data_IF_155691260449
#
_entry.id   IF_155691260449
#
_cell.length_a   1.000
_cell.length_b   1.000
_cell.length_c   1.000
_cell.angle_alpha   90.00
_cell.angle_beta   90.00
_cell.angle_gamma   90.00
#
_symmetry.space_group_name_H-M   'P 1'
#
loop_
_entity.id
_entity.type
_entity.pdbx_description
1 polymer ?
#
# COMPACT_ATOMS: atom_id res chain seq x y z
N UNK A 1 -5.25 -3.16 -10.11
CA UNK A 1 -4.11 -2.67 -9.98
C UNK A 1 -4.09 -2.95 -8.19
N UNK A 2 -2.98 -3.29 -7.81
CA UNK A 2 -2.75 -3.79 -6.01
C UNK A 2 -1.35 -2.88 -5.61
N UNK A 3 -1.59 -1.81 -4.30
CA UNK A 3 -0.52 -0.96 -4.23
C UNK A 3 -0.07 -1.67 -2.96
N UNK A 4 0.76 -2.04 -2.73
CA UNK A 4 1.05 -1.48 -0.93
C UNK A 4 2.34 -1.17 -0.64
N UNK A 5 2.19 -0.64 0.13
CA UNK A 5 2.64 0.41 1.34
C UNK A 5 3.48 -0.04 2.45
N UNK A 6 4.82 -0.15 2.48
CA UNK A 6 5.45 -0.86 4.15
C UNK A 6 5.78 0.46 4.71
N UNK A 7 5.25 0.55 5.79
CA UNK A 7 6.16 1.88 6.70
C UNK A 7 6.33 0.67 8.25
N UNK A 8 7.72 1.65 8.57
CA UNK A 8 7.86 1.10 9.95
C UNK A 8 7.23 0.98 11.10
N UNK A 9 6.56 2.70 10.67
CA UNK A 9 5.62 3.25 11.94
C UNK A 9 4.79 4.19 10.88
N UNK A 10 3.60 4.98 11.56
CA UNK A 10 3.21 5.99 11.28
C UNK A 10 2.55 6.98 12.62
N UNK A 11 3.11 8.15 12.46
CA UNK A 11 3.03 9.25 13.44
C UNK A 11 1.48 8.92 13.86
N UNK A 12 1.89 9.11 15.25
CA UNK A 12 0.39 9.54 16.49
C UNK A 12 -0.50 11.21 15.67
N UNK A 13 -2.04 11.05 15.17
CA UNK A 13 -2.29 12.24 14.95
C UNK A 13 -4.03 11.92 15.61
N UNK A 14 -4.19 13.30 15.89
CA UNK A 14 -5.63 13.48 16.36
C UNK A 14 -6.44 14.45 15.05
N UNK A 15 -8.09 14.05 15.26
CA UNK A 15 -8.79 14.89 14.86
C UNK A 15 -8.35 16.49 15.03
N UNK A 16 -7.93 17.13 16.19
CA UNK A 16 -7.68 18.33 16.28
C UNK A 16 -6.39 18.75 15.30
N UNK A 17 -5.02 18.14 15.03
CA UNK A 17 -4.13 17.74 14.27
C UNK A 17 -4.70 18.18 13.21
N UNK A 18 -5.31 17.67 12.39
CA UNK A 18 -6.31 17.40 11.31
C UNK A 18 -6.39 19.01 11.09
N UNK A 19 -7.84 19.62 12.20
CA UNK A 19 -8.84 20.65 11.71
C UNK A 19 -7.16 21.61 11.90
N UNK A 20 -6.34 21.93 12.73
CA UNK A 20 -5.58 22.95 12.65
C UNK A 20 -4.55 23.10 11.78
N UNK A 21 -5.00 21.89 11.03
CA UNK A 21 -3.28 21.67 9.60
C UNK A 21 -1.49 21.39 10.21
N UNK A 22 -1.70 20.72 11.03
CA UNK A 22 -0.13 19.97 12.38
C UNK A 22 -0.58 18.68 11.67
N UNK A 23 -1.20 18.06 10.91
CA UNK A 23 -1.18 16.75 10.72
C UNK A 23 0.80 16.20 10.08
N UNK A 24 0.74 15.01 10.81
CA UNK A 24 2.64 14.92 10.59
C UNK A 24 2.41 14.62 9.03
N UNK A 25 3.87 14.46 8.51
CA UNK A 25 4.52 14.55 7.23
C UNK A 25 3.83 13.23 6.63
N UNK A 26 4.60 11.87 7.26
CA UNK A 26 4.03 10.84 6.81
C UNK A 26 2.66 10.48 6.96
N UNK A 27 1.66 11.22 7.22
CA UNK A 27 0.06 11.03 7.14
C UNK A 27 0.20 11.95 5.84
N UNK A 28 0.58 13.06 5.54
CA UNK A 28 -0.23 13.77 4.69
C UNK A 28 0.67 13.23 3.39
N UNK A 29 1.99 12.29 3.17
CA UNK A 29 2.04 11.25 2.28
C UNK A 29 1.83 10.03 2.16
N UNK A 30 0.92 9.60 3.04
CA UNK A 30 0.01 8.72 3.06
C UNK A 30 -1.37 8.94 2.14
N UNK A 31 -2.02 10.32 2.61
CA UNK A 31 -2.96 10.85 1.97
C UNK A 31 -2.81 10.82 0.49
N UNK A 32 -1.75 11.68 0.28
CA UNK A 32 -1.28 11.81 -1.45
C UNK A 32 -0.77 9.84 -2.52
N UNK A 33 -0.68 9.51 -1.79
CA UNK A 33 -0.40 8.03 -1.94
C UNK A 33 -1.88 7.51 -2.52
N UNK A 34 -2.30 7.69 -1.34
CA UNK A 34 -4.09 7.13 -1.97
C UNK A 34 -4.82 7.95 -2.22
N UNK A 35 -4.39 9.29 -2.93
CA UNK A 35 -5.48 9.86 -3.54
C UNK A 35 -4.87 9.65 -5.12
N UNK A 36 -3.64 9.40 -5.14
CA UNK A 36 -2.78 9.32 -6.70
C UNK A 36 -3.20 7.78 -6.67
N UNK A 37 -3.51 6.89 -5.87
CA UNK A 37 -4.10 5.38 -6.30
C UNK A 37 -5.54 5.15 -6.18
N UNK A 38 -6.47 6.48 -6.07
CA UNK A 38 -7.92 6.41 -6.14
C UNK A 38 -8.11 6.98 -7.22
N UNK A 39 -7.89 8.49 -6.93
CA UNK A 39 -8.85 9.75 -7.17
C UNK A 39 -8.33 10.31 -8.69
N UNK A 40 -9.53 10.20 -9.70
CA UNK A 40 -9.40 10.82 -11.37
C UNK A 40 -10.66 12.17 -11.02
N UNK A 41 -10.76 12.82 -12.27
CA UNK A 41 -11.25 13.83 -12.28
C UNK A 41 -12.20 13.63 -12.16
N UNK A 42 -13.29 12.66 -12.37
CA UNK A 42 -14.44 12.71 -12.40
C UNK A 42 -15.33 11.38 -11.69
N UNK A 43 -13.99 10.34 -10.93
CA UNK A 43 -14.23 9.38 -10.07
C UNK A 43 -12.91 8.97 -9.17
N UNK A 44 -13.45 7.85 -9.12
CA UNK A 44 -12.16 6.96 -7.91
C UNK A 44 -12.14 5.47 -9.04
N UNK A 45 -11.10 5.15 -9.09
CA UNK A 45 -10.43 3.67 -10.24
C UNK A 45 -11.06 2.67 -9.01
N UNK A 46 -11.87 2.04 -9.36
CA UNK A 46 -12.43 0.69 -8.77
C UNK A 46 -11.79 -0.49 -8.85
N UNK A 47 -10.70 -0.39 -9.83
CA UNK A 47 -9.85 -1.72 -10.02
C UNK A 47 -8.55 -1.80 -8.99
N UNK A 48 -8.48 -0.73 -8.55
CA UNK A 48 -7.49 -0.82 -7.75
C UNK A 48 -7.78 -0.68 -6.56
N UNK A 49 -6.82 -1.80 -5.63
CA UNK A 49 -6.66 -1.59 -4.42
C UNK A 49 -5.39 -1.10 -3.87
N UNK A 50 -5.58 -0.98 -2.34
CA UNK A 50 -4.37 -0.26 -1.83
C UNK A 50 -4.33 -0.97 -0.50
N UNK A 51 -3.17 -1.54 -0.39
CA UNK A 51 -2.44 -2.22 1.43
C UNK A 51 -1.37 -1.21 2.29
N UNK A 52 -1.67 -0.41 3.21
CA UNK A 52 -0.67 -0.39 3.94
C UNK A 52 -0.86 -0.85 5.28
N UNK A 53 0.30 -1.46 5.31
CA UNK A 53 1.35 -2.35 6.50
C UNK A 53 2.48 -1.69 7.25
N UNK A 54 1.41 -0.97 8.57
CA UNK A 54 2.40 -0.37 9.50
C UNK A 54 3.07 -1.58 10.29
N UNK A 55 4.50 -1.43 10.70
CA UNK A 55 5.17 -2.66 11.58
C UNK A 55 4.78 -2.73 12.92
N UNK A 56 5.58 -0.91 13.21
CA UNK A 56 5.19 -1.00 14.79
C UNK A 56 3.96 -1.63 15.66
N UNK A 57 2.82 -1.32 14.91
CA UNK A 57 1.54 -1.49 15.15
C UNK A 57 1.25 -2.93 14.64
N UNK A 58 1.68 -3.48 14.10
CA UNK A 58 1.41 -5.04 13.42
C UNK A 58 0.38 -4.82 12.53
N UNK A 59 -0.35 -3.83 11.88
CA UNK A 59 -1.34 -3.41 11.37
C UNK A 59 -1.29 -3.73 9.77
N UNK A 60 -1.98 -4.05 9.15
CA UNK A 60 -2.45 -4.10 7.72
C UNK A 60 -3.64 -3.41 7.54
N UNK A 61 -4.29 -2.38 7.03
CA UNK A 61 -5.03 -1.74 6.53
C UNK A 61 -4.98 -1.86 4.85
N UNK A 62 -6.69 -2.33 4.91
CA UNK A 62 -6.67 -2.35 2.64
C UNK A 62 -8.06 -1.59 2.65
N UNK A 63 -7.90 -0.85 1.68
CA UNK A 63 -8.55 -0.12 0.90
C UNK A 63 -8.53 -0.70 -0.66
N UNK A 64 -10.13 -0.72 -0.48
CA UNK A 64 -11.12 -1.56 -2.14
C UNK A 64 -11.51 -1.08 -2.75
N UNK A 65 -11.05 -0.45 -3.81
CA UNK A 65 -11.43 0.64 -4.52
C UNK A 65 -13.37 0.25 -4.65
N UNK A 66 -13.64 -1.23 -5.63
CA UNK A 66 -14.81 -1.48 -6.06
C UNK A 66 -15.90 -0.64 -4.94
N UNK A 67 -15.15 -1.45 -3.46
CA UNK A 67 -16.00 -0.74 -2.59
C UNK A 67 -16.22 0.35 -1.67
N UNK A 68 -15.11 1.17 -2.00
CA UNK A 68 -14.57 2.66 -1.47
C UNK A 68 -15.83 3.51 -1.94
N UNK A 69 -16.23 4.36 -0.48
CA UNK A 69 -17.04 5.26 -0.07
C UNK A 69 -16.39 5.98 0.57
N UNK A 70 -16.74 7.57 0.43
CA UNK A 70 -16.67 8.86 1.02
C UNK A 70 -14.87 9.26 0.95
N UNK A 71 -14.33 8.48 0.01
CA UNK A 71 -12.74 9.04 -0.03
C UNK A 71 -12.95 10.19 -1.12
N UNK A 72 -13.21 11.73 -0.67
CA UNK A 72 -12.73 12.84 -0.76
C UNK A 72 -11.28 12.84 -1.04
N UNK A 73 -11.04 13.92 -2.19
CA UNK A 73 -9.90 14.31 -2.93
C UNK A 73 -8.83 15.11 -2.19
N UNK A 74 -9.48 15.80 -0.81
CA UNK A 74 -8.94 16.55 0.05
C UNK A 74 -8.03 15.87 1.30
N UNK A 75 -6.92 16.16 1.44
CA UNK A 75 -6.63 14.82 2.41
C UNK A 75 -6.93 15.24 3.62
N UNK A 76 -7.82 16.51 4.40
CA UNK A 76 -8.59 16.40 5.65
C UNK A 76 -9.54 14.81 5.92
N UNK A 77 -10.10 14.96 4.37
CA UNK A 77 -10.77 13.62 4.63
C UNK A 77 -10.45 12.22 4.75
N UNK A 78 -9.21 12.18 3.83
CA UNK A 78 -8.24 11.06 3.40
C UNK A 78 -7.83 11.14 4.79
N UNK A 79 -7.58 11.62 5.62
CA UNK A 79 -7.04 11.57 7.35
C UNK A 79 -7.72 11.24 8.03
N UNK A 80 -8.64 12.15 8.08
CA UNK A 80 -10.01 11.25 8.88
C UNK A 80 -10.17 9.72 8.51
N UNK A 81 -10.56 9.08 7.58
CA UNK A 81 -10.54 7.85 7.23
C UNK A 81 -9.20 7.12 7.56
N UNK A 82 -8.54 6.95 7.54
CA UNK A 82 -7.07 6.74 7.89
C UNK A 82 -7.12 6.74 9.20
N UNK A 83 -7.32 7.82 10.17
CA UNK A 83 -7.28 7.75 11.60
C UNK A 83 -8.65 7.12 12.32
N UNK A 84 -9.50 6.58 11.84
CA UNK A 84 -10.21 5.64 12.05
C UNK A 84 -9.96 4.46 11.40
N UNK A 85 -9.05 3.99 10.69
CA UNK A 85 -8.57 2.45 10.37
C UNK A 85 -7.71 2.21 11.63
N UNK A 86 -6.85 3.15 11.83
CA UNK A 86 -5.81 2.89 13.16
C UNK A 86 -6.44 2.82 14.64
N UNK A 87 -7.62 3.26 14.78
CA UNK A 87 -8.17 3.63 15.80
C UNK A 87 -9.27 2.29 16.04
N UNK A 88 -9.34 1.56 14.89
CA UNK A 88 -9.96 0.36 14.71
C UNK A 88 -9.42 -0.88 15.29
N UNK A 89 -8.49 -1.06 15.53
CA UNK A 89 -7.82 -2.53 16.15
C UNK A 89 -7.33 -1.92 17.88
N UNK A 90 -7.01 -0.95 18.15
CA UNK A 90 -7.18 -0.41 19.59
C UNK A 90 -8.84 -0.93 20.31
N UNK A 91 -9.78 -0.75 19.70
CA UNK A 91 -10.96 -0.52 20.52
C UNK A 91 -11.27 -2.35 20.37
N UNK A 92 -10.89 -3.04 19.84
CA UNK A 92 -11.35 -4.46 19.32
C UNK A 92 -10.22 -6.12 19.98
N UNK A 93 -10.20 -5.60 21.87
CA UNK A 93 -9.82 -6.43 22.17
C UNK A 93 -10.05 -7.86 22.24
N UNK A 94 -10.85 -8.51 21.92
CA UNK A 94 -11.81 -9.79 21.87
C UNK A 94 -11.74 -10.58 20.61
N UNK A 95 -10.85 -9.46 19.52
CA UNK A 95 -10.97 -10.24 17.83
C UNK A 95 -9.72 -10.95 18.24
N UNK A 96 -10.01 -12.77 17.44
CA UNK A 96 -9.31 -13.12 17.08
C UNK A 96 -8.24 -12.22 15.89
N UNK A 97 -6.97 -12.61 15.70
CA UNK A 97 -6.16 -12.15 14.97
C UNK A 97 -6.22 -12.25 13.86
N UNK A 98 -6.83 -13.20 12.96
CA UNK A 98 -7.09 -13.43 11.86
C UNK A 98 -7.89 -12.90 10.99
N UNK A 99 -9.14 -11.89 11.35
CA UNK A 99 -10.13 -11.91 10.49
C UNK A 99 -10.04 -10.37 10.14
N UNK A 100 -10.43 -9.87 8.86
CA UNK A 100 -10.62 -8.37 8.18
C UNK A 100 -11.88 -7.73 9.11
N UNK A 101 -11.50 -6.78 10.00
CA UNK A 101 -12.63 -5.71 10.63
C UNK A 101 -12.97 -4.66 9.28
N UNK A 102 -14.11 -4.14 9.09
CA UNK A 102 -14.62 -3.33 8.43
C UNK A 102 -14.43 -1.86 9.57
N UNK A 103 -13.91 -1.26 9.06
CA UNK A 103 -13.77 0.30 9.91
C UNK A 103 -14.34 0.94 9.05
N UNK A 104 -14.38 1.44 7.55
CA UNK A 104 -15.60 2.22 6.80
C UNK A 104 -16.24 1.55 5.31
N UNK A 105 -16.99 1.90 4.79
CA UNK A 105 -17.21 1.60 3.25
C UNK A 105 -15.83 0.98 2.59
N UNK A 106 -15.33 0.47 1.87
CA UNK A 106 -14.16 -0.48 1.52
C UNK A 106 -13.03 -0.23 2.26
N UNK A 107 -13.29 0.34 3.12
CA UNK A 107 -11.67 -0.03 4.27
C UNK A 107 -11.90 -1.08 5.38
N UNK A 108 -10.62 -1.95 5.56
CA UNK A 108 -10.73 -2.96 6.18
C UNK A 108 -9.33 -2.77 7.13
N UNK A 109 -9.16 -3.32 8.66
CA UNK A 109 -8.04 -3.76 8.94
C UNK A 109 -7.93 -4.93 9.70
N UNK A 110 -6.44 -5.21 9.42
CA UNK A 110 -6.24 -6.88 9.96
C UNK A 110 -4.90 -6.83 11.04
N UNK A 111 -5.07 -7.19 12.70
CA UNK A 111 -3.79 -7.28 13.30
C UNK A 111 -2.77 -8.76 12.45
N UNK A 112 -1.67 -8.36 12.05
CA UNK A 112 -0.77 -9.64 12.08
C UNK A 112 0.18 -9.96 12.65
N UNK A 113 0.20 -11.06 12.85
CA UNK A 113 1.40 -11.20 13.78
C UNK A 113 2.78 -10.61 13.66
N UNK A 114 3.42 -10.87 12.25
CA UNK A 114 4.20 -10.55 11.50
C UNK A 114 4.03 -9.89 10.07
N UNK A 115 5.12 -9.15 9.34
CA UNK A 115 5.03 -8.72 7.99
C UNK A 115 4.84 -9.95 7.14
N UNK A 116 5.50 -11.17 7.25
CA UNK A 116 5.74 -12.26 6.59
C UNK A 116 4.31 -12.94 6.33
N UNK A 117 3.10 -12.36 6.97
CA UNK A 117 1.97 -13.17 6.49
C UNK A 117 0.96 -11.69 5.98
N UNK A 118 1.87 -10.79 5.34
CA UNK A 118 1.01 -9.97 4.34
C UNK A 118 0.64 -10.63 3.29
N UNK A 119 1.07 -11.45 2.37
CA UNK A 119 1.21 -12.06 1.56
C UNK A 119 -0.14 -12.96 1.47
N UNK A 120 -0.15 -13.38 2.24
CA UNK A 120 -1.57 -14.36 2.72
C UNK A 120 -2.90 -13.60 2.51
N UNK A 121 -2.88 -12.14 2.48
CA UNK A 121 -3.80 -11.32 2.97
C UNK A 121 -3.90 -10.23 2.14
N UNK A 122 -3.32 -10.30 0.75
CA UNK A 122 -3.42 -9.26 -0.35
C UNK A 122 -3.90 -10.46 -1.50
N UNK A 123 -5.43 -10.55 -1.68
CA UNK A 123 -6.33 -11.33 -2.23
C UNK A 123 -6.33 -11.93 -3.70
N UNK A 124 -6.36 -12.62 -3.99
CA UNK A 124 -7.71 -13.11 -5.79
C UNK A 124 -6.80 -14.11 -6.43
N UNK A 125 -7.04 -15.34 -5.89
CA UNK A 125 -7.18 -16.71 -7.05
C UNK A 125 -5.86 -16.94 -7.69
N UNK A 126 -4.29 -16.56 -7.06
CA UNK A 126 -2.77 -16.78 -7.91
C UNK A 126 -2.55 -18.12 -7.95
N UNK A 127 -2.94 -18.18 -9.45
CA UNK A 127 -2.36 -19.54 -10.45
C UNK A 127 -1.05 -18.61 -10.30
N UNK A 128 -0.10 -19.78 -9.39
CA UNK A 128 1.23 -19.60 -10.07
C UNK A 128 2.29 -17.73 -10.61
N UNK A 129 1.77 -17.19 -10.80
CA UNK A 129 2.51 -15.63 -11.47
C UNK A 129 2.31 -14.52 -10.56
N UNK A 130 2.44 -15.03 -9.22
CA UNK A 130 2.33 -13.77 -8.16
C UNK A 130 3.79 -12.21 -9.13
N UNK A 131 3.72 -11.43 -9.34
CA UNK A 131 4.90 -10.43 -9.79
C UNK A 131 4.87 -9.32 -8.70
N UNK A 132 5.44 -9.47 -7.96
CA UNK A 132 6.18 -8.06 -7.15
C UNK A 132 6.50 -7.11 -7.85
N UNK A 133 6.48 -5.67 -7.58
CA UNK A 133 7.32 -4.56 -8.74
C UNK A 133 7.57 -3.55 -7.62
N UNK A 134 9.14 -3.39 -7.44
CA UNK A 134 9.42 -2.67 -6.35
C UNK A 134 10.81 -1.69 -7.28
N UNK A 135 11.13 -0.89 -6.54
CA UNK A 135 11.84 0.39 -7.15
C UNK A 135 13.45 0.65 -6.06
N UNK A 136 14.12 -0.04 -5.69
CA UNK A 136 15.07 -0.33 -4.59
C UNK A 136 16.75 -0.56 -5.61
N UNK A 137 17.17 0.18 -5.07
CA UNK A 137 19.00 0.20 -5.85
C UNK A 137 18.97 -1.11 -5.63
N UNK A 138 20.08 -1.28 -6.86
CA UNK A 138 21.09 -2.32 -7.15
C UNK A 138 21.69 -2.63 -6.07
N UNK A 139 22.30 -1.62 -5.67
CA UNK A 139 23.70 -1.73 -4.66
C UNK A 139 23.20 -2.57 -3.22
N UNK A 140 21.90 -2.39 -3.09
CA UNK A 140 21.44 -2.51 -1.96
C UNK A 140 20.67 -3.98 -1.67
N UNK A 141 20.46 -4.74 -2.86
CA UNK A 141 20.21 -6.44 -3.14
C UNK A 141 21.11 -7.10 -4.13
N UNK A 142 21.04 -7.97 -3.06
CA UNK A 142 21.76 -9.72 -3.61
C UNK A 142 20.74 -10.39 -3.72
N UNK A 143 19.47 -10.31 -4.54
CA UNK A 143 18.49 -10.69 -4.58
C UNK A 143 18.09 -11.24 -6.33
N UNK A 144 17.43 -12.72 -6.77
CA UNK A 144 17.82 -12.39 -8.27
C UNK A 144 17.14 -11.96 -8.56
N UNK A 145 16.86 -10.26 -8.53
CA UNK A 145 15.82 -9.41 -9.41
C UNK A 145 15.87 -9.70 -10.84
N UNK A 146 14.84 -10.36 -11.25
CA UNK A 146 14.35 -9.26 -12.62
C UNK A 146 14.89 -7.76 -13.08
N UNK A 147 15.23 -7.45 -13.52
CA UNK A 147 15.77 -6.17 -14.51
C UNK A 147 15.19 -5.74 -15.05
N UNK A 148 14.15 -4.81 -15.61
CA UNK A 148 13.79 -4.06 -16.73
C UNK A 148 12.69 -4.96 -17.95
N UNK A 149 12.37 -6.38 -17.56
CA UNK A 149 11.36 -6.73 -18.03
C UNK A 149 9.77 -5.96 -18.44
N UNK A 150 9.18 -6.18 -19.90
CA UNK A 150 8.10 -5.60 -20.13
C UNK A 150 7.10 -6.21 -18.83
N UNK A 151 6.03 -5.34 -18.20
CA UNK A 151 5.40 -6.57 -17.07
C UNK A 151 4.28 -6.88 -18.02
N UNK A 152 4.40 -8.54 -17.99
CA UNK A 152 3.33 -9.30 -18.83
C UNK A 152 1.66 -8.91 -18.60
N UNK A 153 1.23 -8.71 -19.46
CA UNK A 153 0.07 -8.21 -19.51
C UNK A 153 -1.55 -9.33 -18.65
N UNK A 154 -0.83 -10.66 -18.53
CA UNK A 154 -2.16 -11.51 -18.11
C UNK A 154 -1.58 -11.72 -16.38
N UNK A 155 -0.44 -10.49 -15.79
CA UNK A 155 0.26 -10.95 -14.46
C UNK A 155 -0.65 -10.03 -13.23
N UNK A 156 -1.30 -10.88 -12.18
CA UNK A 156 -1.45 -9.80 -11.58
C UNK A 156 -0.46 -8.70 -10.83
N UNK A 157 -0.55 -8.03 -10.63
CA UNK A 157 1.04 -6.95 -10.81
C UNK A 157 0.82 -6.35 -9.06
N UNK A 158 1.15 -6.48 -8.29
CA UNK A 158 1.75 -5.82 -6.60
C UNK A 158 2.42 -5.05 -6.67
N UNK A 159 2.55 -3.89 -6.60
CA UNK A 159 3.56 -3.04 -6.60
C UNK A 159 4.01 -2.41 -5.45
N UNK A 160 5.03 -2.62 -4.84
CA UNK A 160 5.61 -2.61 -3.09
C UNK A 160 6.42 -1.63 -3.54
N UNK A 161 6.45 -0.60 -2.63
CA UNK A 161 6.88 0.90 -2.08
C UNK A 161 6.84 0.73 -0.32
N UNK A 162 8.24 1.21 -0.02
CA UNK A 162 8.41 1.33 1.33
C UNK A 162 8.86 3.04 1.73
N UNK A 163 8.47 3.65 2.66
CA UNK A 163 9.64 4.50 3.32
C UNK A 163 10.76 4.61 3.80
N UNK A 164 11.22 3.33 4.18
CA UNK A 164 12.03 3.03 4.34
C UNK A 164 13.24 1.85 3.71
N UNK A 165 13.38 2.33 2.07
CA UNK A 165 13.64 1.20 1.51
C UNK A 165 14.78 -0.15 2.03
N UNK A 166 15.54 0.94 3.18
CA UNK A 166 16.79 0.13 3.44
C UNK A 166 16.65 -0.42 4.94
N UNK A 167 15.43 -0.43 5.36
CA UNK A 167 15.08 -0.97 6.95
C UNK A 167 15.21 -2.74 6.71
N UNK A 168 16.00 -3.25 8.08
CA UNK A 168 16.14 -4.19 8.04
C UNK A 168 14.46 -5.00 7.87
N UNK A 169 13.41 -5.38 8.65
CA UNK A 169 12.31 -5.14 8.72
C UNK A 169 11.93 -5.66 6.99
N UNK A 170 12.01 -4.12 6.22
CA UNK A 170 11.26 -4.40 4.81
C UNK A 170 12.51 -5.08 4.46
N UNK A 171 13.41 -5.18 4.42
CA UNK A 171 14.86 -6.37 3.59
C UNK A 171 13.95 -7.74 3.70
N UNK A 172 13.54 -7.58 5.18
CA UNK A 172 13.57 -9.36 5.50
C UNK A 172 12.26 -9.65 4.71
N UNK A 173 11.39 -8.54 4.88
CA UNK A 173 9.97 -8.73 4.63
C UNK A 173 9.95 -8.96 2.84
N UNK A 174 10.94 -8.51 2.08
CA UNK A 174 11.43 -8.24 0.66
C UNK A 174 11.82 -10.00 0.19
N UNK A 175 12.66 -10.14 1.34
CA UNK A 175 13.22 -11.61 1.39
C UNK A 175 12.38 -13.13 1.03
N UNK A 176 11.52 -12.65 2.06
CA UNK A 176 10.49 -13.45 1.78
C UNK A 176 9.35 -13.27 0.83
N UNK A 177 9.13 -12.34 0.53
CA UNK A 177 8.24 -11.74 -1.08
C UNK A 177 9.41 -12.90 -2.26
N UNK A 178 10.33 -12.21 -2.27
CA UNK A 178 11.69 -13.22 -3.23
C UNK A 178 11.44 -14.85 -3.19
N UNK A 179 11.17 -15.62 -1.81
CA UNK A 179 10.84 -17.07 -1.75
C UNK A 179 9.79 -17.29 -2.28
N UNK A 180 8.79 -16.49 -1.80
CA UNK A 180 6.91 -16.74 -2.47
C UNK A 180 6.81 -16.68 -3.61
N UNK A 181 7.26 -15.45 -4.48
CA UNK A 181 6.57 -15.10 -5.43
C UNK A 181 7.62 -14.66 -6.52
N UNK A 182 7.25 -14.04 -7.59
CA UNK A 182 8.76 -13.22 -8.27
C UNK A 182 8.50 -12.34 -7.94
N UNK A 183 9.77 -11.35 -7.47
CA UNK A 183 10.10 -10.50 -7.28
C UNK A 183 10.90 -9.56 -8.74
N UNK A 184 10.02 -8.55 -8.95
CA UNK A 184 10.91 -7.50 -10.49
C UNK A 184 11.11 -6.57 -10.22
N UNK A 185 11.99 -5.73 -10.31
CA UNK A 185 12.10 -4.33 -9.67
C UNK A 185 12.29 -3.44 -11.65
N UNK A 186 11.50 -2.15 -11.21
CA UNK A 186 11.22 -1.36 -11.93
C UNK A 186 12.58 -0.09 -11.30
N UNK A 187 12.99 0.60 -12.85
CA UNK A 187 13.60 2.04 -12.50
C UNK A 187 12.38 3.18 -12.42
N UNK A 188 11.92 3.51 -11.07
CA UNK A 188 11.68 4.60 -11.14
C UNK A 188 12.31 5.73 -10.49
N UNK A 189 13.85 5.48 -10.66
CA UNK A 189 14.67 6.28 -9.62
C UNK A 189 14.53 7.99 -9.92
N UNK A 190 13.93 8.38 -11.66
CA UNK A 190 13.96 9.50 -11.88
C UNK A 190 12.11 10.44 -11.31
N UNK A 191 11.79 9.89 -11.02
CA UNK A 191 10.25 9.97 -10.36
C UNK A 191 10.46 10.12 -8.64
N UNK A 192 10.27 11.36 -8.09
CA UNK A 192 10.52 11.20 -6.90
C UNK A 192 8.97 11.34 -5.85
N UNK A 193 9.57 10.64 -5.12
CA UNK A 193 8.39 10.88 -4.03
C UNK A 193 7.56 8.93 -4.54
N UNK A 194 6.41 8.21 -3.63
CA UNK A 194 5.91 7.08 -3.89
C UNK A 194 4.92 7.54 -4.51
N UNK A 195 3.85 8.71 -4.19
CA UNK A 195 2.59 9.23 -4.96
C UNK A 195 2.63 9.56 -6.33
N UNK A 196 4.22 10.01 -6.67
CA UNK A 196 4.04 10.31 -8.39
C UNK A 196 4.44 9.10 -9.21
N UNK A 197 5.22 7.74 -8.65
CA UNK A 197 5.48 6.80 -9.06
C UNK A 197 4.12 5.80 -9.24
N UNK A 198 3.07 6.25 -8.19
CA UNK A 198 1.79 5.38 -8.46
C UNK A 198 1.18 5.93 -9.44
N UNK A 199 1.29 7.73 -9.34
CA UNK A 199 0.14 8.47 -10.39
C UNK A 199 1.17 7.84 -12.12
N UNK A 200 2.21 7.77 -12.13
CA UNK A 200 3.03 7.02 -13.13
C UNK A 200 2.83 5.48 -13.89
N UNK A 201 2.46 4.84 -12.67
CA UNK A 201 1.71 3.61 -12.65
C UNK A 201 0.75 3.19 -13.50
N UNK A 202 -0.26 4.40 -12.91
CA UNK A 202 -2.01 4.45 -12.77
C UNK A 202 -2.19 5.14 -14.02
N UNK A 203 -0.87 5.94 -14.94
CA UNK A 203 -1.00 6.63 -15.96
C UNK A 203 -0.66 5.67 -17.44
N UNK A 204 0.02 4.60 -16.92
CA UNK A 204 0.96 3.78 -17.76
C UNK A 204 -0.14 2.74 -18.35
N UNK A 205 -0.73 2.50 -17.00
CA UNK A 205 -2.06 1.24 -17.23
C UNK A 205 -3.04 2.07 -17.59
N UNK A 206 -3.73 3.37 -17.64
CA UNK A 206 -4.49 3.77 -18.55
C UNK A 206 -4.21 4.16 -20.08
N UNK A 207 -3.13 4.19 -20.36
CA UNK A 207 -2.60 4.38 -21.80
C UNK A 207 -2.54 3.28 -22.26
N UNK A 208 -2.50 2.05 -22.24
CA UNK A 208 -2.65 0.28 -22.26
C UNK A 208 -3.80 0.09 -22.37
N UNK A 209 -4.75 0.70 -22.03
CA UNK A 209 -6.27 0.13 -21.74
C UNK A 209 -7.00 0.93 -22.49
N UNK A 210 -6.70 1.88 -23.41
CA UNK A 210 -7.32 2.92 -24.50
C UNK A 210 -6.68 2.46 -25.89
#
# INVERSE_FOLDING_TARGET
>A
MDFLIFVESVSKYTKGDIDEGKTPLDVYTLCAIVRESFCISYTIRKDNNFYLYNETDHLLIKIEGKSLRYLGSDERSQALLLLRAFAKIENNENNNDREWIKSTPGIFVKKLPSSELILENINGNFNDNRIFITDISKENFKLNVKYGENIDENSSCCYLFSFSQESITFLKFLQKVNEECTLKNIDLSKIRGIENKILYINFLYDHRNY
#
